data_IF_384114788968
#
_entry.id   IF_384114788968
#
_cell.length_a   1.000
_cell.length_b   1.000
_cell.length_c   1.000
_cell.angle_alpha   90.00
_cell.angle_beta   90.00
_cell.angle_gamma   90.00
#
_symmetry.space_group_name_H-M   'P 1'
#
loop_
_entity.id
_entity.type
_entity.pdbx_description
1 polymer ?
#
# COMPACT_ATOMS: atom_id res chain seq x y z
N UNK A 1 3.35 29.46 21.25
CA UNK A 1 3.16 29.27 19.82
C UNK A 1 3.72 27.71 19.55
N UNK A 2 3.38 27.18 18.97
CA UNK A 2 3.56 25.38 19.08
C UNK A 2 4.57 25.17 17.69
N UNK A 3 5.27 24.75 18.06
CA UNK A 3 6.74 24.44 16.97
C UNK A 3 6.93 22.90 16.71
N UNK A 4 6.71 22.80 15.23
CA UNK A 4 6.55 21.41 14.04
C UNK A 4 7.74 20.72 14.99
N UNK A 5 8.20 19.26 14.84
CA UNK A 5 8.90 19.21 14.66
C UNK A 5 9.22 18.63 13.47
N UNK A 6 10.85 18.46 13.27
CA UNK A 6 11.19 18.07 11.38
C UNK A 6 9.91 17.11 10.75
N UNK A 7 9.94 16.46 11.73
CA UNK A 7 8.95 15.25 11.01
C UNK A 7 7.54 15.75 10.52
N UNK A 8 6.50 16.54 11.56
CA UNK A 8 5.93 17.08 11.19
C UNK A 8 5.79 18.05 9.43
N UNK A 9 6.97 18.26 9.95
CA UNK A 9 6.87 19.32 8.96
C UNK A 9 7.40 18.98 7.42
N UNK A 10 8.06 17.36 7.44
CA UNK A 10 8.32 16.62 6.41
C UNK A 10 7.11 15.90 5.92
N UNK A 11 6.13 15.81 6.81
CA UNK A 11 4.97 15.43 6.46
C UNK A 11 4.12 16.50 5.84
N UNK A 12 3.76 17.54 6.55
CA UNK A 12 3.06 18.31 5.83
C UNK A 12 3.45 18.57 4.48
N UNK A 13 4.86 18.66 4.02
CA UNK A 13 5.53 19.04 2.72
C UNK A 13 5.59 17.75 2.05
N UNK A 14 5.22 16.77 2.43
CA UNK A 14 5.14 15.46 1.38
C UNK A 14 4.11 14.62 0.66
N UNK A 15 4.59 14.19 -0.68
CA UNK A 15 3.52 13.96 -1.72
C UNK A 15 3.27 12.57 -1.43
N UNK A 16 1.97 12.02 -2.51
CA UNK A 16 1.46 11.14 -2.17
C UNK A 16 2.60 9.96 -2.84
N UNK A 17 3.41 10.28 -3.39
CA UNK A 17 4.51 9.14 -4.10
C UNK A 17 5.77 9.02 -2.48
N UNK A 18 5.59 9.58 -1.56
CA UNK A 18 6.78 9.86 -0.24
C UNK A 18 5.90 9.17 0.58
N UNK A 19 4.38 9.11 1.10
CA UNK A 19 3.57 8.15 1.42
C UNK A 19 3.68 6.90 0.88
N UNK A 20 3.46 6.89 -0.09
CA UNK A 20 3.89 5.92 -0.64
C UNK A 20 4.97 4.63 -0.18
N UNK A 21 6.12 5.49 -0.62
CA UNK A 21 7.20 5.03 -0.50
C UNK A 21 7.51 4.59 0.90
N UNK A 22 7.45 5.23 1.82
CA UNK A 22 6.94 5.17 3.74
C UNK A 22 6.11 4.00 3.77
N UNK A 23 5.15 3.86 3.15
CA UNK A 23 3.93 2.47 3.25
C UNK A 23 4.84 1.37 2.92
N UNK A 24 5.83 1.14 1.74
CA UNK A 24 6.34 0.02 1.24
C UNK A 24 7.64 -0.15 1.92
N UNK A 25 8.10 0.55 2.47
CA UNK A 25 9.56 0.60 3.27
C UNK A 25 9.16 -0.04 4.66
N UNK A 26 8.51 0.78 4.99
CA UNK A 26 7.49 0.08 6.51
C UNK A 26 6.86 -1.55 6.41
N UNK A 27 6.47 -2.20 5.46
CA UNK A 27 6.88 -3.44 4.85
C UNK A 27 7.60 -4.24 4.76
N UNK A 28 8.95 -3.45 3.93
CA UNK A 28 9.96 -3.95 4.15
C UNK A 28 10.76 -4.65 5.39
N UNK A 29 10.37 -3.42 6.15
CA UNK A 29 10.90 -3.53 7.64
C UNK A 29 10.24 -3.99 9.00
N UNK A 30 9.20 -4.40 8.36
CA UNK A 30 8.18 -4.93 9.24
C UNK A 30 8.38 -3.70 10.50
N UNK A 31 7.88 -2.41 10.40
CA UNK A 31 7.98 -1.56 10.79
C UNK A 31 6.62 -1.41 11.56
N UNK A 32 5.56 -1.88 12.23
CA UNK A 32 4.28 -1.31 12.51
C UNK A 32 3.75 0.49 12.71
N UNK A 33 5.31 0.68 13.48
CA UNK A 33 4.40 2.50 14.15
C UNK A 33 4.67 3.12 12.81
N UNK A 34 6.08 2.48 11.91
CA UNK A 34 6.03 3.69 10.64
C UNK A 34 4.99 3.54 9.58
N UNK A 35 4.83 2.21 9.92
CA UNK A 35 3.56 1.86 9.26
C UNK A 35 2.12 2.53 8.99
N UNK A 36 1.62 2.59 10.59
CA UNK A 36 0.65 3.11 10.76
C UNK A 36 0.60 4.71 10.68
N UNK A 37 2.04 5.06 11.02
CA UNK A 37 2.27 6.96 10.72
C UNK A 37 1.66 6.85 9.33
N UNK A 38 1.53 6.60 8.04
CA UNK A 38 1.41 6.71 6.77
C UNK A 38 -0.37 7.20 6.83
N UNK A 39 -1.22 6.50 7.82
CA UNK A 39 -2.65 6.47 7.42
C UNK A 39 -3.25 7.90 8.09
N UNK A 40 -4.14 8.20 7.27
CA UNK A 40 -5.00 9.65 7.41
C UNK A 40 -5.20 9.20 8.86
N UNK A 41 -5.94 10.35 9.54
CA UNK A 41 -6.80 9.98 10.94
C UNK A 41 -7.78 10.22 10.94
N UNK A 42 -8.39 8.68 10.39
CA UNK A 42 -9.83 9.05 9.87
C UNK A 42 -10.49 6.97 10.15
N UNK A 43 -11.70 7.59 10.94
CA UNK A 43 -12.02 6.14 11.03
C UNK A 43 -12.55 5.22 9.88
N UNK A 44 -12.72 5.97 8.58
CA UNK A 44 -13.22 5.08 7.57
C UNK A 44 -11.90 4.81 6.60
N UNK A 45 -10.98 4.95 6.99
CA UNK A 45 -9.71 4.07 6.66
C UNK A 45 -10.35 2.65 6.02
N UNK A 46 -10.19 2.57 4.92
CA UNK A 46 -9.86 1.09 4.67
C UNK A 46 -8.83 -0.06 4.40
N UNK A 47 -8.11 -0.63 4.80
CA UNK A 47 -7.36 -2.10 4.49
C UNK A 47 -8.17 -3.35 4.07
N UNK A 48 -7.44 -3.80 2.44
CA UNK A 48 -8.04 -4.76 2.06
C UNK A 48 -6.73 -5.78 1.95
N UNK A 49 -6.34 -6.84 2.62
CA UNK A 49 -5.06 -7.60 2.56
C UNK A 49 -5.32 -8.77 1.03
N UNK A 50 -4.35 -9.46 0.45
CA UNK A 50 -4.67 -10.01 -0.91
C UNK A 50 -5.56 -11.69 -0.15
N UNK A 51 -7.13 -11.71 -1.02
CA UNK A 51 -7.40 -12.51 -0.43
C UNK A 51 -7.67 -12.63 0.75
N UNK A 52 -7.75 -11.58 1.71
CA UNK A 52 -8.31 -11.45 3.23
C UNK A 52 -9.53 -10.33 3.27
N UNK A 53 -9.97 -10.51 4.47
CA UNK A 53 -11.12 -9.46 4.67
C UNK A 53 -10.79 -8.52 4.76
N UNK A 54 -11.65 -6.90 4.50
CA UNK A 54 -11.91 -5.51 4.88
C UNK A 54 -11.44 -5.41 6.27
N UNK A 55 -10.57 -4.48 6.65
CA UNK A 55 -10.80 -3.94 7.76
C UNK A 55 -10.72 -2.89 7.85
N UNK A 56 -11.65 -1.93 8.62
CA UNK A 56 -11.65 -0.35 8.62
C UNK A 56 -10.79 0.17 10.13
N UNK A 57 -10.68 1.55 10.20
CA UNK A 57 -9.80 2.12 11.00
C UNK A 57 -8.80 1.75 11.08
N UNK A 58 -8.28 2.80 12.28
CA UNK A 58 -6.61 2.74 12.98
C UNK A 58 -7.05 1.23 13.54
N UNK A 59 -7.06 1.02 14.54
CA UNK A 59 -7.09 -0.40 15.34
C UNK A 59 -7.25 -1.86 14.70
N UNK A 60 -7.93 -1.57 13.79
CA UNK A 60 -8.18 -2.68 12.72
C UNK A 60 -7.16 -3.06 12.52
N UNK A 61 -6.76 -1.85 11.40
CA UNK A 61 -5.57 -1.83 10.37
C UNK A 61 -3.86 -2.28 11.28
N UNK A 62 -4.12 -1.64 11.93
CA UNK A 62 -2.91 -1.99 13.11
C UNK A 62 -2.96 -3.55 13.50
N UNK A 63 -3.88 -4.37 14.19
CA UNK A 63 -4.14 -5.22 14.22
C UNK A 63 -4.07 -6.04 13.80
N UNK A 64 -4.19 -5.86 12.27
CA UNK A 64 -4.07 -7.19 11.13
C UNK A 64 -2.50 -6.89 10.33
N UNK A 65 -1.87 -5.81 10.78
CA UNK A 65 -0.51 -5.51 10.26
C UNK A 65 0.58 -6.44 11.47
N UNK A 66 -0.19 -6.02 12.47
CA UNK A 66 0.53 -7.04 13.74
C UNK A 66 1.26 -8.06 13.50
N UNK A 67 -0.14 -8.85 13.20
CA UNK A 67 -0.57 -10.55 12.41
C UNK A 67 0.36 -10.72 11.70
N UNK A 68 0.37 -9.84 10.34
CA UNK A 68 1.07 -10.52 9.64
C UNK A 68 2.57 -10.42 9.66
N UNK A 69 3.29 -9.09 10.70
CA UNK A 69 4.52 -9.00 10.92
C UNK A 69 4.87 -10.04 11.96
N UNK A 70 4.21 -10.34 12.71
CA UNK A 70 4.82 -11.95 13.76
C UNK A 70 5.34 -12.79 12.92
N UNK A 71 4.52 -13.04 11.63
CA UNK A 71 5.57 -13.93 10.57
C UNK A 71 6.74 -13.23 9.95
N UNK A 72 6.96 -12.03 10.56
CA UNK A 72 8.43 -11.41 9.74
C UNK A 72 7.88 -10.44 9.18
N UNK A 73 8.70 -9.59 8.13
CA UNK A 73 8.54 -8.16 7.42
C UNK A 73 7.94 -9.36 5.24
N UNK A 74 7.52 -8.48 4.95
CA UNK A 74 7.09 -8.86 3.99
C UNK A 74 8.01 -8.07 3.27
N UNK A 75 8.60 -9.02 2.12
CA UNK A 75 9.42 -8.64 1.15
C UNK A 75 9.31 -8.28 -0.13
N UNK A 76 8.28 -6.91 -0.46
CA UNK A 76 7.72 -6.49 -1.34
C UNK A 76 8.19 -5.54 -1.81
N UNK A 77 8.11 -5.53 -3.22
CA UNK A 77 8.91 -4.03 -4.60
C UNK A 77 7.80 -3.83 -5.03
N UNK A 78 7.26 -2.59 -5.08
CA UNK A 78 5.50 -1.66 -5.70
C UNK A 78 7.11 -1.40 -7.11
N UNK A 79 6.10 -1.98 -7.95
CA UNK A 79 6.33 -1.82 -9.64
C UNK A 79 4.99 -1.33 -10.41
N UNK A 80 5.66 -0.93 -11.61
CA UNK A 80 4.47 -0.54 -12.75
C UNK A 80 3.45 0.80 -11.86
N UNK A 81 3.78 1.53 -11.07
CA UNK A 81 3.08 2.50 -10.81
C UNK A 81 2.27 3.26 -11.77
N UNK A 82 1.00 3.41 -11.73
CA UNK A 82 0.10 4.20 -12.38
C UNK A 82 -0.55 5.09 -11.60
N UNK A 83 -0.35 6.23 -11.62
CA UNK A 83 -1.10 7.54 -10.87
C UNK A 83 -2.12 8.20 -11.41
N UNK A 84 -3.26 8.68 -10.76
CA UNK A 84 -4.35 9.44 -11.18
C UNK A 84 -4.25 10.68 -9.83
N UNK A 85 -4.00 11.73 -10.12
CA UNK A 85 -3.91 12.77 -9.41
C UNK A 85 -4.87 13.89 -9.37
N UNK A 86 -5.35 14.73 -8.37
CA UNK A 86 -6.20 15.59 -8.16
C UNK A 86 -5.64 16.25 -6.94
N UNK A 87 -6.04 17.75 -6.96
CA UNK A 87 -6.06 18.63 -6.01
C UNK A 87 -5.65 17.95 -4.73
N UNK A 88 -6.74 17.10 -4.08
CA UNK A 88 -6.73 16.97 -3.45
C UNK A 88 -6.67 15.50 -2.78
N UNK A 89 -6.66 14.47 -4.16
CA UNK A 89 -6.57 13.06 -3.63
C UNK A 89 -5.60 12.62 -4.49
N UNK A 90 -5.04 11.16 -4.52
CA UNK A 90 -4.41 10.75 -5.94
C UNK A 90 -4.93 9.47 -5.66
N UNK A 91 -4.79 8.64 -6.53
CA UNK A 91 -5.25 6.74 -6.46
C UNK A 91 -3.80 6.52 -7.53
N UNK A 92 -2.78 5.80 -6.70
CA UNK A 92 -2.12 4.78 -7.17
C UNK A 92 -2.39 3.32 -7.56
N UNK A 93 -2.48 3.09 -8.54
CA UNK A 93 -2.64 1.79 -8.99
C UNK A 93 -1.40 0.68 -9.45
N UNK A 94 -0.81 -0.28 -8.79
CA UNK A 94 0.54 -0.71 -8.97
C UNK A 94 0.29 -2.32 -9.13
N UNK A 95 1.49 -2.67 -9.14
CA UNK A 95 2.12 -4.23 -8.99
C UNK A 95 2.77 -4.62 -7.78
N UNK A 96 2.74 -5.09 -6.94
CA UNK A 96 3.77 -5.65 -5.96
C UNK A 96 3.86 -6.85 -6.37
N UNK A 97 5.30 -6.80 -6.23
CA UNK A 97 6.01 -8.24 -6.15
C UNK A 97 6.71 -8.66 -4.81
N UNK A 98 6.46 -9.27 -4.56
CA UNK A 98 6.70 -10.07 -3.67
C UNK A 98 7.47 -11.64 -3.42
N UNK A 99 8.91 -11.35 -3.08
CA UNK A 99 9.70 -12.48 -3.65
C UNK A 99 9.15 -13.82 -1.80
N UNK A 100 9.27 -15.09 -2.38
CA UNK A 100 8.98 -15.97 -1.32
C UNK A 100 9.68 -16.94 -1.57
N UNK A 101 10.77 -17.06 -0.18
CA UNK A 101 11.65 -18.45 -0.02
C UNK A 101 10.59 -19.73 -0.01
N UNK A 102 11.14 -20.36 -0.69
CA UNK A 102 10.64 -22.32 -0.90
C UNK A 102 12.22 -22.93 -0.49
N UNK A 103 11.49 -24.29 -0.28
CA UNK A 103 12.64 -25.39 -0.27
C UNK A 103 13.46 -25.48 -1.59
N UNK A 104 12.55 -25.03 -3.04
CA UNK A 104 13.08 -25.25 -4.36
C UNK A 104 13.56 -23.99 -4.73
N UNK A 105 14.00 -23.10 -3.82
CA UNK A 105 14.40 -21.89 -4.35
C UNK A 105 13.79 -20.27 -3.95
N UNK A 106 13.93 -18.94 -4.67
CA UNK A 106 13.06 -18.13 -4.10
C UNK A 106 11.82 -17.84 -5.66
N UNK A 107 10.80 -17.50 -5.48
CA UNK A 107 10.03 -17.66 -6.18
C UNK A 107 9.18 -16.42 -5.56
N UNK A 108 8.01 -15.91 -7.20
CA UNK A 108 7.34 -14.86 -6.75
C UNK A 108 6.46 -14.56 -7.24
N UNK A 109 5.69 -14.08 -6.48
CA UNK A 109 4.09 -14.00 -6.47
C UNK A 109 4.14 -12.28 -6.43
N UNK A 110 2.53 -12.40 -7.21
CA UNK A 110 2.45 -11.17 -7.84
C UNK A 110 0.66 -10.61 -6.81
N UNK A 111 0.93 -9.31 -6.69
CA UNK A 111 -0.19 -8.62 -6.55
C UNK A 111 -0.71 -7.64 -6.72
N UNK A 112 -1.90 -7.23 -7.13
CA UNK A 112 -2.77 -5.78 -7.66
C UNK A 112 -2.51 -5.27 -6.38
N UNK A 113 -2.25 -3.82 -6.63
CA UNK A 113 -2.79 -2.88 -5.55
C UNK A 113 -3.27 -1.12 -6.16
N UNK A 114 -4.41 -1.25 -5.20
CA UNK A 114 -4.70 0.01 -5.59
C UNK A 114 -4.68 0.93 -4.14
N UNK A 115 -3.49 2.40 -4.23
CA UNK A 115 -3.64 2.69 -3.22
C UNK A 115 -4.39 4.09 -3.59
N UNK A 116 -5.16 4.48 -2.26
CA UNK A 116 -5.62 6.16 -2.21
C UNK A 116 -5.73 6.94 -1.37
N UNK A 117 -4.58 8.11 -1.90
CA UNK A 117 -3.99 9.12 -0.44
C UNK A 117 -5.12 9.75 -0.71
N UNK A 118 -5.46 10.74 0.58
CA UNK A 118 -6.13 12.09 0.03
C UNK A 118 -5.24 13.07 1.40
N UNK A 119 -4.86 14.68 0.73
CA UNK A 119 -4.57 15.98 1.22
C UNK A 119 -5.44 16.10 2.51
N UNK A 120 -4.63 15.94 3.66
CA UNK A 120 -5.26 16.13 5.07
C UNK A 120 -4.72 17.11 5.46
N UNK A 121 -5.26 17.86 6.48
CA UNK A 121 -4.32 18.79 7.43
C UNK A 121 -3.27 18.39 8.55
N UNK A 122 -2.67 17.37 7.85
CA UNK A 122 -1.65 16.69 8.28
C UNK A 122 -0.87 16.19 7.04
N UNK A 123 -1.30 16.73 6.18
CA UNK A 123 -0.19 16.14 4.74
C UNK A 123 -1.37 15.25 4.23
N UNK A 124 -0.61 15.02 3.02
CA UNK A 124 -0.84 13.12 2.26
C UNK A 124 -0.76 12.34 3.20
N UNK A 125 -1.87 11.86 3.31
CA UNK A 125 -2.26 10.74 3.74
C UNK A 125 -2.71 9.30 2.99
N UNK A 126 -2.54 8.10 3.63
CA UNK A 126 -2.99 7.14 2.97
C UNK A 126 -4.26 6.71 3.41
N UNK A 127 -5.64 6.87 2.15
CA UNK A 127 -7.07 6.15 3.12
C UNK A 127 -7.40 5.06 2.55
N UNK A 128 -6.87 4.33 1.90
CA UNK A 128 -7.24 2.98 1.04
C UNK A 128 -5.74 2.75 0.20
N UNK A 129 -5.55 1.33 1.44
CA UNK A 129 -5.03 0.58 0.61
C UNK A 129 -5.89 -0.94 0.70
N UNK A 130 -6.06 -1.42 -0.74
CA UNK A 130 -6.81 -2.68 -1.63
C UNK A 130 -5.90 -3.43 -2.58
N UNK A 131 -5.39 -4.54 -2.09
CA UNK A 131 -4.31 -5.68 -2.64
C UNK A 131 -5.44 -7.04 -2.89
N UNK A 132 -5.37 -7.18 -4.34
CA UNK A 132 -5.69 -8.47 -4.28
C UNK A 132 -4.30 -9.61 -5.20
N UNK A 133 -4.71 -10.92 -4.93
CA UNK A 133 -3.79 -11.69 -5.91
C UNK A 133 -3.90 -11.68 -7.33
N UNK A 134 -3.14 -11.33 -8.27
CA UNK A 134 -2.56 -10.78 -9.50
C UNK A 134 -1.98 -11.35 -10.41
N UNK A 135 -2.37 -11.99 -11.42
CA UNK A 135 -1.20 -12.63 -12.76
C UNK A 135 -0.95 -10.97 -13.12
N UNK A 136 0.77 -10.78 -13.13
CA UNK A 136 1.17 -9.45 -14.13
C UNK A 136 2.01 -10.25 -14.84
N UNK A 137 1.39 -10.56 -16.39
CA UNK A 137 2.01 -10.95 -17.33
C UNK A 137 3.24 -10.67 -17.65
N UNK A 138 4.43 -10.82 -18.10
CA UNK A 138 5.96 -10.32 -18.66
C UNK A 138 5.01 -9.48 -19.87
N UNK A 139 4.01 -10.03 -20.30
CA UNK A 139 3.45 -9.21 -21.92
C UNK A 139 2.06 -8.62 -21.66
N UNK A 140 1.67 -7.12 -21.45
CA UNK A 140 0.67 -7.21 -21.01
C UNK A 140 -0.65 -7.86 -22.28
N UNK A 141 -1.82 -8.20 -21.53
CA UNK A 141 -2.71 -8.54 -22.48
C UNK A 141 -2.93 -7.54 -23.34
N UNK A 142 -3.07 -8.00 -24.75
CA UNK A 142 -3.84 -6.98 -25.74
C UNK A 142 -5.12 -7.25 -25.38
N UNK A 143 -5.79 -6.56 -26.11
CA UNK A 143 -7.35 -6.13 -26.15
C UNK A 143 -7.98 -7.86 -27.12
N UNK A 144 -7.29 -8.03 -27.83
CA UNK A 144 -7.57 -9.22 -28.59
C UNK A 144 -7.63 -10.54 -28.01
N UNK A 145 -6.06 -10.58 -27.42
CA UNK A 145 -5.94 -11.86 -26.47
C UNK A 145 -6.68 -12.20 -24.54
N UNK A 146 -7.38 -10.89 -24.48
CA UNK A 146 -8.16 -10.82 -23.42
C UNK A 146 -9.37 -12.08 -22.91
N UNK A 147 -9.40 -13.12 -22.41
CA UNK A 147 -10.27 -14.07 -22.45
C UNK A 147 -11.63 -13.11 -22.00
N UNK A 148 -12.55 -13.80 -22.04
CA UNK A 148 -13.99 -13.24 -21.53
C UNK A 148 -13.80 -13.46 -20.11
N UNK A 149 -13.48 -12.02 -19.59
CA UNK A 149 -13.39 -12.09 -18.22
C UNK A 149 -14.51 -11.49 -17.74
N UNK A 150 -15.50 -12.85 -17.08
CA UNK A 150 -16.70 -12.20 -16.16
C UNK A 150 -16.07 -11.42 -15.19
N UNK A 151 -16.48 -10.01 -14.89
CA UNK A 151 -16.61 -9.37 -13.67
C UNK A 151 -17.84 -9.75 -12.98
#
# INVERSE_FOLDING_TARGET
MLFRSKAQTAALMSSPEDIEQQFYEALQQGDIERLMAVWADDDEIVCVHPGGPRVIGHAAIRASFESIFANGPIPVVPEQVHRLHTVGSAVHHLAERISITTPEGVQTAWVLATNVFLKTAQGWRLAVHHASPGAVGETPPTVGDTPAVLH
#
